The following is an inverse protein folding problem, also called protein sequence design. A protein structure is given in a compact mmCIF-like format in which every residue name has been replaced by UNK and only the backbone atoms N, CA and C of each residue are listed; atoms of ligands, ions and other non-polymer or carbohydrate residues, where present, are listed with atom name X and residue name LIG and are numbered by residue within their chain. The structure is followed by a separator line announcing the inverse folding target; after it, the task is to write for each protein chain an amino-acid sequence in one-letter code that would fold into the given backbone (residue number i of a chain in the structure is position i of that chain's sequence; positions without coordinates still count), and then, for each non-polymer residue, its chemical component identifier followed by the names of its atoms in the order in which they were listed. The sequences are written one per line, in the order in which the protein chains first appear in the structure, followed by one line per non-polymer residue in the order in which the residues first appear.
data_IF_601493828090
#
_entry.id   IF_601493828090
#
_cell.length_a   1.000
_cell.length_b   1.000
_cell.length_c   1.000
_cell.angle_alpha   90.00
_cell.angle_beta   90.00
_cell.angle_gamma   90.00
#
_symmetry.space_group_name_H-M   'P 1'
#
loop_
_entity.id
_entity.type
_entity.pdbx_description
1 polymer ?
#
# COMPACT_ATOMS: atom_id res chain seq x y z
N UNK A 1 -6.57 -48.39 -23.39
CA UNK A 1 -6.14 -47.32 -22.90
C UNK A 1 -7.27 -46.30 -23.15
N UNK A 2 -7.48 -45.20 -22.35
CA UNK A 2 -8.64 -44.58 -22.59
C UNK A 2 -7.75 -43.05 -22.61
N UNK A 3 -7.90 -42.37 -23.78
CA UNK A 3 -7.33 -41.13 -23.89
C UNK A 3 -8.13 -39.54 -23.58
N UNK A 4 -7.62 -38.64 -22.50
CA UNK A 4 -8.65 -38.15 -21.98
C UNK A 4 -7.97 -36.67 -22.37
N UNK A 5 -8.83 -35.28 -22.96
CA UNK A 5 -8.30 -34.27 -23.60
C UNK A 5 -8.26 -33.14 -22.51
N UNK A 6 -6.91 -32.64 -22.22
CA UNK A 6 -6.45 -31.85 -21.64
C UNK A 6 -6.62 -30.20 -21.82
N UNK A 7 -6.72 -29.38 -21.24
CA UNK A 7 -6.57 -27.96 -21.58
C UNK A 7 -5.69 -26.92 -20.42
N UNK A 8 -4.90 -26.48 -20.87
CA UNK A 8 -4.07 -25.13 -20.21
C UNK A 8 -5.27 -23.99 -19.79
N UNK A 9 -5.03 -24.30 -18.01
CA UNK A 9 -5.58 -22.36 -17.92
C UNK A 9 -4.62 -21.94 -16.85
N UNK A 10 -4.63 -20.67 -17.85
CA UNK A 10 -3.45 -19.31 -17.44
C UNK A 10 -3.80 -18.41 -16.50
N UNK A 11 -3.26 -18.18 -15.47
CA UNK A 11 -4.03 -17.09 -14.25
C UNK A 11 -3.08 -15.96 -14.01
N UNK A 12 -3.27 -14.92 -14.51
CA UNK A 12 -1.75 -13.99 -14.42
C UNK A 12 -2.70 -12.61 -13.11
N UNK A 13 -1.80 -12.97 -12.22
CA UNK A 13 -2.06 -11.82 -11.29
C UNK A 13 -0.82 -11.01 -10.59
N UNK A 14 -0.93 -9.42 -10.68
CA UNK A 14 0.23 -8.91 -9.78
C UNK A 14 0.56 -9.49 -8.54
N UNK A 15 -0.16 -9.92 -7.28
CA UNK A 15 -0.54 -9.99 -6.24
C UNK A 15 -0.02 -11.99 -6.21
N UNK A 16 -0.06 -12.68 -7.14
CA UNK A 16 -0.69 -14.40 -7.16
C UNK A 16 -1.68 -14.92 -7.24
N UNK A 17 -2.04 -15.78 -7.69
CA UNK A 17 -3.10 -16.66 -7.83
C UNK A 17 -3.20 -18.25 -7.79
N UNK A 18 -4.18 -19.22 -7.35
CA UNK A 18 -4.06 -20.22 -7.54
C UNK A 18 -5.49 -20.60 -8.62
N UNK A 19 -4.78 -22.46 -9.46
CA UNK A 19 -5.98 -22.32 -10.03
C UNK A 19 -5.25 -22.56 -11.75
N UNK A 20 -3.92 -22.05 -11.64
CA UNK A 20 -3.36 -22.64 -12.80
C UNK A 20 -3.09 -23.71 -13.39
N UNK A 21 -3.01 -24.43 -14.32
CA UNK A 21 -2.63 -25.88 -14.97
C UNK A 21 -3.09 -26.04 -16.20
N UNK A 22 -3.40 -27.76 -15.96
CA UNK A 22 -3.62 -28.30 -16.96
C UNK A 22 -4.82 -29.48 -16.58
N UNK A 23 -6.26 -29.02 -17.12
CA UNK A 23 -7.40 -29.79 -16.89
C UNK A 23 -8.28 -31.04 -18.03
N UNK A 24 -8.84 -32.01 -17.20
CA UNK A 24 -9.19 -32.47 -18.06
C UNK A 24 -10.28 -31.87 -18.71
N UNK A 25 -11.32 -31.89 -19.87
CA UNK A 25 -11.90 -31.87 -21.02
C UNK A 25 -13.48 -32.07 -19.39
N UNK A 26 -13.77 -30.74 -19.63
CA UNK A 26 -15.51 -30.44 -18.18
C UNK A 26 -14.80 -30.27 -16.96
N UNK A 27 -13.92 -30.60 -16.52
CA UNK A 27 -13.63 -30.11 -14.99
C UNK A 27 -13.82 -28.83 -14.75
N UNK A 28 -14.55 -29.12 -13.53
CA UNK A 28 -14.41 -28.02 -13.17
C UNK A 28 -13.48 -26.99 -12.37
N UNK A 29 -13.01 -26.24 -12.25
CA UNK A 29 -11.61 -25.11 -11.49
C UNK A 29 -11.95 -24.61 -10.84
N UNK A 30 -11.41 -24.05 -10.20
CA UNK A 30 -11.67 -22.67 -8.84
C UNK A 30 -10.18 -21.67 -8.49
N UNK A 31 -10.29 -20.82 -9.13
CA UNK A 31 -9.20 -19.91 -9.46
C UNK A 31 -9.71 -18.98 -8.33
N UNK A 32 -8.52 -18.76 -7.48
CA UNK A 32 -8.56 -17.88 -6.32
C UNK A 32 -7.60 -17.19 -6.19
N UNK A 33 -7.59 -16.03 -6.22
CA UNK A 33 -6.99 -14.70 -5.69
C UNK A 33 -7.26 -13.70 -4.35
N UNK A 34 -6.39 -13.30 -3.78
CA UNK A 34 -6.72 -12.47 -2.80
C UNK A 34 -7.45 -11.27 -3.05
N UNK A 35 -8.40 -11.00 -2.14
CA UNK A 35 -9.53 -9.77 -2.46
C UNK A 35 -8.85 -8.40 -1.87
N UNK A 36 -7.83 -8.68 -0.80
CA UNK A 36 -7.38 -7.15 -0.25
C UNK A 36 -6.15 -7.71 -0.09
N UNK A 37 -5.54 -8.01 -0.85
CA UNK A 37 -3.77 -8.31 -0.88
C UNK A 37 -2.84 -7.02 -0.22
N UNK A 38 -2.00 -7.32 0.82
CA UNK A 38 -1.05 -6.61 1.59
C UNK A 38 -0.49 -5.71 0.43
N UNK A 39 -0.40 -4.50 0.73
CA UNK A 39 -0.04 -3.09 0.01
C UNK A 39 0.85 -1.85 1.28
N UNK A 40 1.70 -1.11 0.73
CA UNK A 40 2.01 -0.36 1.33
C UNK A 40 1.09 0.64 2.47
N UNK A 41 1.75 1.14 3.45
CA UNK A 41 1.16 2.17 4.60
C UNK A 41 -0.02 3.36 3.44
N UNK A 42 0.30 3.54 2.52
CA UNK A 42 -0.61 4.96 2.01
C UNK A 42 -1.50 4.84 0.88
N UNK A 43 -1.32 3.43 0.60
CA UNK A 43 -2.14 2.86 -0.39
C UNK A 43 -2.91 1.40 -0.10
N UNK A 44 -4.13 1.06 -0.62
CA UNK A 44 -4.92 -0.56 -0.25
C UNK A 44 -5.20 -0.79 -1.59
N UNK A 45 -5.36 -1.60 -1.89
CA UNK A 45 -5.22 -2.56 -2.74
C UNK A 45 -6.17 -3.49 -2.93
N UNK A 46 -7.46 -3.42 -3.66
CA UNK A 46 -8.83 -4.03 -3.78
C UNK A 46 -8.67 -5.18 -5.17
N UNK A 47 -9.10 -6.40 -5.05
CA UNK A 47 -9.39 -7.07 -6.42
C UNK A 47 -10.87 -6.19 -6.70
N UNK A 48 -11.08 -5.59 -8.29
CA UNK A 48 -11.65 -5.01 -9.28
C UNK A 48 -12.22 -6.36 -9.51
N UNK A 49 -11.84 -7.17 -10.00
CA UNK A 49 -12.49 -8.42 -10.40
C UNK A 49 -11.68 -9.38 -11.83
N UNK A 50 -12.41 -9.84 -12.04
CA UNK A 50 -11.68 -11.05 -13.40
C UNK A 50 -11.86 -10.42 -14.68
N UNK A 51 -10.89 -10.84 -16.04
CA UNK A 51 -10.71 -10.59 -17.39
C UNK A 51 -10.02 -11.70 -18.10
N UNK A 52 -10.18 -11.84 -19.17
CA UNK A 52 -10.30 -12.61 -20.51
C UNK A 52 -11.21 -13.86 -20.55
N UNK A 53 -10.67 -14.82 -20.95
CA UNK A 53 -11.51 -16.26 -20.77
C UNK A 53 -12.24 -16.51 -20.11
N UNK A 54 -12.72 -16.05 -19.01
CA UNK A 54 -13.89 -16.12 -17.75
C UNK A 54 -15.51 -16.08 -17.97
N UNK A 55 -15.55 -16.15 -19.28
CA UNK A 55 -17.13 -15.53 -19.29
C UNK A 55 -17.66 -14.78 -19.07
N UNK A 56 -18.75 -14.72 -17.87
CA UNK A 56 -19.27 -13.76 -17.01
C UNK A 56 -17.91 -13.55 -15.69
N UNK A 57 -17.26 -13.69 -15.82
CA UNK A 57 -16.16 -13.41 -14.79
C UNK A 57 -16.93 -13.58 -13.72
N UNK A 58 -18.12 -14.00 -12.98
CA UNK A 58 -18.43 -13.65 -11.68
C UNK A 58 -17.80 -14.73 -10.42
N UNK A 59 -17.31 -13.70 -9.64
CA UNK A 59 -16.69 -13.97 -8.97
C UNK A 59 -17.21 -13.76 -7.39
N UNK A 60 -16.79 -14.69 -6.28
CA UNK A 60 -17.40 -14.15 -5.06
C UNK A 60 -15.73 -13.86 -3.88
N UNK A 61 -15.61 -13.15 -2.96
CA UNK A 61 -14.48 -12.81 -2.57
C UNK A 61 -12.98 -13.62 -2.76
N UNK A 62 -13.16 -12.92 -4.35
CA UNK A 62 -11.85 -13.68 -5.27
C UNK A 62 -12.03 -15.02 -5.45
N UNK A 63 -12.97 -15.47 -5.74
CA UNK A 63 -12.98 -17.02 -6.37
C UNK A 63 -14.06 -17.07 -7.06
N UNK A 64 -13.47 -17.51 -8.56
CA UNK A 64 -14.20 -17.66 -9.53
C UNK A 64 -13.96 -19.22 -10.06
N UNK A 65 -15.32 -19.69 -10.74
CA UNK A 65 -15.19 -21.03 -10.99
C UNK A 65 -15.55 -20.99 -12.43
N UNK A 66 -15.01 -22.21 -12.85
CA UNK A 66 -15.10 -22.06 -14.31
C UNK A 66 -15.26 -23.48 -14.85
N UNK A 67 -15.19 -23.98 -15.98
CA UNK A 67 -15.03 -25.39 -16.76
C UNK A 67 -14.12 -24.94 -17.57
N UNK A 68 -13.53 -26.24 -17.76
CA UNK A 68 -12.49 -26.26 -18.78
C UNK A 68 -12.67 -26.80 -20.12
N UNK A 69 -13.76 -26.43 -21.22
CA UNK A 69 -14.25 -27.04 -22.13
C UNK A 69 -13.45 -26.40 -23.54
N UNK A 70 -12.23 -25.51 -23.15
CA UNK A 70 -11.12 -24.97 -24.39
C UNK A 70 -9.99 -24.38 -23.28
N UNK A 71 -9.05 -23.90 -23.52
CA UNK A 71 -7.98 -23.31 -23.18
C UNK A 71 -8.31 -22.16 -22.61
N UNK A 72 -7.82 -21.51 -21.72
CA UNK A 72 -8.28 -20.62 -20.76
C UNK A 72 -7.30 -19.30 -20.49
N UNK A 73 -7.56 -18.06 -20.55
CA UNK A 73 -6.25 -17.23 -20.22
C UNK A 73 -7.21 -16.27 -19.31
N UNK A 74 -6.27 -16.19 -17.96
CA UNK A 74 -7.21 -15.24 -16.95
C UNK A 74 -6.60 -14.42 -16.57
N UNK A 75 -6.88 -13.33 -16.25
CA UNK A 75 -5.99 -11.77 -15.98
C UNK A 75 -7.25 -11.36 -14.34
N UNK A 76 -6.51 -11.22 -13.04
CA UNK A 76 -7.05 -10.40 -12.30
C UNK A 76 -6.59 -8.84 -12.15
N UNK A 77 -7.60 -8.37 -12.12
CA UNK A 77 -7.93 -6.46 -12.11
C UNK A 77 -7.43 -5.81 -10.45
N UNK A 78 -6.74 -5.12 -10.17
CA UNK A 78 -6.94 -4.61 -8.83
C UNK A 78 -7.01 -2.97 -9.14
N UNK A 79 -7.76 -2.52 -7.73
CA UNK A 79 -7.37 -1.03 -8.26
C UNK A 79 -7.10 -0.62 -6.83
N UNK A 80 -6.32 0.23 -7.17
CA UNK A 80 -5.09 0.97 -6.01
C UNK A 80 -5.99 2.47 -5.68
N UNK A 81 -6.35 2.70 -3.69
CA UNK A 81 -6.75 3.82 -3.25
C UNK A 81 -5.67 4.64 -2.42
N UNK A 82 -6.18 5.58 -2.10
CA UNK A 82 -4.70 5.99 -1.49
C UNK A 82 -5.77 5.96 -0.04
N UNK A 83 -4.74 5.62 1.17
CA UNK A 83 -4.96 5.35 2.47
C UNK A 83 -5.45 7.14 3.07
N UNK A 84 -6.15 8.13 2.90
CA UNK A 84 -6.66 9.18 3.14
C UNK A 84 -6.38 9.12 4.78
N UNK A 85 -6.37 8.17 5.38
CA UNK A 85 -6.08 8.26 6.98
C UNK A 85 -4.06 8.67 7.55
N UNK A 86 -3.79 7.41 6.80
CA UNK A 86 -2.80 7.44 7.10
C UNK A 86 -1.92 8.24 6.65
N UNK A 87 -2.00 9.20 5.27
CA UNK A 87 -1.77 10.42 4.51
C UNK A 87 -1.78 11.62 5.50
N UNK A 88 -3.32 12.17 5.90
CA UNK A 88 -3.82 12.97 7.11
C UNK A 88 -3.30 12.96 8.62
N UNK A 89 -3.01 11.39 8.85
CA UNK A 89 -1.87 11.54 10.03
C UNK A 89 -0.80 12.06 10.24
N UNK A 90 0.35 11.41 9.08
CA UNK A 90 1.18 12.37 8.24
C UNK A 90 1.62 13.67 8.19
N UNK A 91 0.49 13.92 7.53
CA UNK A 91 0.32 15.34 7.29
C UNK A 91 0.10 16.28 8.49
N UNK A 92 -0.64 15.77 9.34
CA UNK A 92 -1.01 16.40 10.97
C UNK A 92 0.24 16.12 11.70
N UNK A 93 0.98 15.59 11.97
CA UNK A 93 1.92 15.23 12.77
C UNK A 93 3.05 16.16 12.11
N UNK A 94 3.28 16.04 10.78
CA UNK A 94 4.19 17.68 10.79
C UNK A 94 4.15 18.86 10.23
N UNK A 95 2.61 19.18 10.03
CA UNK A 95 1.80 20.38 10.35
C UNK A 95 2.47 20.57 12.01
N UNK A 96 1.77 19.72 12.90
CA UNK A 96 2.31 19.95 14.80
C UNK A 96 3.97 20.20 14.66
N UNK A 97 4.52 19.36 13.84
CA UNK A 97 6.39 19.76 14.17
C UNK A 97 6.74 21.28 13.65
N UNK A 98 6.11 21.37 12.78
CA UNK A 98 6.11 22.77 11.75
C UNK A 98 6.29 23.92 12.77
N UNK A 99 5.00 23.70 13.17
CA UNK A 99 4.51 24.56 14.05
C UNK A 99 5.69 24.71 15.53
N UNK A 100 5.75 23.74 16.52
CA UNK A 100 6.60 23.56 17.27
C UNK A 100 8.10 23.78 17.29
N UNK A 101 8.10 23.70 15.94
CA UNK A 101 9.98 23.94 15.59
C UNK A 101 9.63 25.66 15.22
N UNK A 102 8.82 26.28 14.93
CA UNK A 102 8.97 28.08 14.32
C UNK A 102 8.72 28.34 15.56
N UNK A 103 7.65 28.09 16.61
CA UNK A 103 7.31 28.55 18.15
C UNK A 103 8.89 28.21 18.98
N UNK A 104 9.69 27.30 18.27
CA UNK A 104 10.84 27.10 19.20
C UNK A 104 12.13 28.19 19.28
N UNK A 105 12.09 28.25 17.70
CA UNK A 105 13.08 28.97 17.25
C UNK A 105 12.77 30.79 17.71
N UNK A 106 11.22 31.24 17.84
CA UNK A 106 11.02 32.71 18.21
C UNK A 106 11.31 32.98 19.97
N UNK A 107 11.43 31.62 20.33
CA UNK A 107 11.79 31.95 22.45
C UNK A 107 13.25 31.79 22.19
N UNK A 108 14.12 31.74 21.18
CA UNK A 108 15.66 32.02 21.37
C UNK A 108 15.86 33.42 21.16
N UNK A 109 15.70 34.18 22.53
CA UNK A 109 16.34 35.26 22.56
C UNK A 109 17.72 35.27 22.70
N UNK A 110 18.21 36.34 22.39
CA UNK A 110 19.99 35.80 23.02
C UNK A 110 20.10 36.39 24.02
N UNK A 111 20.78 35.04 24.86
CA UNK A 111 20.93 35.25 26.33
C UNK A 111 21.27 36.38 27.00
N UNK A 112 21.01 36.55 28.22
CA UNK A 112 21.35 37.47 29.04
C UNK A 112 22.44 38.22 29.40
N UNK A 113 22.97 39.72 28.93
CA UNK A 113 24.35 40.44 28.51
C UNK A 113 25.16 40.00 30.03
N UNK A 114 26.15 39.07 30.49
CA UNK A 114 26.26 39.12 31.54
C UNK A 114 27.06 40.17 32.04
N UNK A 115 26.35 40.90 33.67
CA UNK A 115 26.83 41.99 33.76
C UNK A 115 28.59 41.70 33.98
N UNK A 116 29.28 42.81 33.40
CA UNK A 116 30.38 42.80 34.02
C UNK A 116 30.62 43.35 34.91
N UNK A 117 31.62 43.56 36.02
CA UNK A 117 31.46 43.60 37.39
C UNK A 117 32.77 45.08 36.95
N UNK A 118 32.56 46.03 37.60
CA UNK A 118 33.19 47.36 37.63
C UNK A 118 34.22 47.04 38.22
N UNK A 119 35.23 47.74 37.67
CA UNK A 119 36.91 47.57 38.71
C UNK A 119 36.84 48.01 39.59
N UNK A 120 37.76 48.39 40.74
CA UNK A 120 37.76 49.35 41.64
C UNK A 120 38.29 50.93 41.48
N UNK A 121 37.64 51.25 42.13
CA UNK A 121 38.07 52.79 42.06
C UNK A 121 39.70 53.35 42.23
N UNK A 122 40.08 53.54 41.51
CA UNK A 122 41.70 54.19 41.48
C UNK A 122 41.91 55.28 42.69
N UNK A 123 43.10 54.99 43.66
CA UNK A 123 43.15 56.01 44.67
C UNK A 123 44.12 57.24 43.82
N UNK A 124 43.67 58.18 43.61
CA UNK A 124 44.33 59.34 43.24
C UNK A 124 44.28 60.60 44.17
N UNK A 125 45.47 60.42 45.23
CA UNK A 125 46.28 61.28 45.64
C UNK A 125 45.84 62.72 45.17
N UNK A 126 45.51 63.74 46.25
CA UNK A 126 45.90 64.87 46.77
C UNK A 126 45.29 65.49 48.06
#
# INVERSE_FOLDING_TARGET
MVYVKQYLLSVSSPVGATGAGWYDEGARDVVAVPENPPANIFVRRRLAGFTGDCGDCLHSGGVLLLTMDRPRSIAAIFVSEPDLVNLGTLAGAAGAGGIAYAAGRRFRAPGPRGRQPSGPPDAGLK
#
